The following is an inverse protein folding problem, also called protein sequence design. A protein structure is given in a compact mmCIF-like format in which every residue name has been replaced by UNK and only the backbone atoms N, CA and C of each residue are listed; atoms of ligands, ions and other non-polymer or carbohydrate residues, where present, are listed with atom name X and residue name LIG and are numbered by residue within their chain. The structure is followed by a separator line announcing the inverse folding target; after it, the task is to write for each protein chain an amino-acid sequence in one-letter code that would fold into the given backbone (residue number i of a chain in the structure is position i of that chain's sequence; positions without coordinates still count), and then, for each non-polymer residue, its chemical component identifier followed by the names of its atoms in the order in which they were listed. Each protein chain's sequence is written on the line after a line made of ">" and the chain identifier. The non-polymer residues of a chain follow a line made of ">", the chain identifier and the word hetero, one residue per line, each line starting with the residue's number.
data_IF_374895853107
#
_entry.id   IF_374895853107
#
_cell.length_a   1.000
_cell.length_b   1.000
_cell.length_c   1.000
_cell.angle_alpha   90.00
_cell.angle_beta   90.00
_cell.angle_gamma   90.00
#
_symmetry.space_group_name_H-M   'P 1'
#
loop_
_entity.id
_entity.type
_entity.pdbx_description
1 polymer ?
#
# COMPACT_ATOMS: atom_id res chain seq x y z
N UNK A 1 26.77 -24.55 -39.29
CA UNK A 1 25.83 -23.89 -38.82
C UNK A 1 24.62 -23.93 -38.05
N UNK A 2 25.15 -24.07 -36.64
CA UNK A 2 23.93 -24.71 -35.79
C UNK A 2 24.61 -24.10 -34.00
N UNK A 3 24.13 -22.81 -34.08
CA UNK A 3 23.83 -22.84 -32.11
C UNK A 3 23.79 -20.89 -32.64
N UNK A 4 22.52 -21.07 -32.41
CA UNK A 4 21.79 -18.94 -32.02
C UNK A 4 20.36 -19.48 -31.81
N UNK A 5 19.68 -20.53 -32.14
CA UNK A 5 18.25 -20.89 -31.33
C UNK A 5 18.14 -20.77 -30.07
N UNK A 6 19.11 -21.54 -29.20
CA UNK A 6 18.46 -21.39 -28.00
C UNK A 6 18.66 -20.13 -26.81
N UNK A 7 19.69 -18.97 -26.97
CA UNK A 7 19.50 -17.91 -26.53
C UNK A 7 18.41 -16.51 -27.07
N UNK A 8 17.60 -17.21 -28.08
CA UNK A 8 16.70 -15.87 -28.17
C UNK A 8 15.48 -17.10 -27.61
N UNK A 9 15.06 -18.35 -27.63
CA UNK A 9 14.26 -18.87 -27.24
C UNK A 9 14.06 -17.95 -25.50
N UNK A 10 15.67 -18.69 -25.20
CA UNK A 10 15.17 -18.00 -23.59
C UNK A 10 14.99 -16.94 -23.13
N UNK A 11 15.63 -15.99 -23.95
CA UNK A 11 15.34 -14.32 -23.91
C UNK A 11 13.88 -13.89 -24.17
N UNK A 12 13.33 -14.34 -25.00
CA UNK A 12 11.93 -14.09 -25.41
C UNK A 12 10.83 -14.59 -24.10
N UNK A 13 11.15 -15.96 -23.34
CA UNK A 13 10.56 -16.79 -22.39
C UNK A 13 10.54 -15.52 -21.26
N UNK A 14 11.82 -15.31 -20.67
CA UNK A 14 12.17 -14.00 -19.95
C UNK A 14 11.46 -12.97 -19.80
N UNK A 15 11.22 -12.27 -21.02
CA UNK A 15 10.55 -11.06 -21.56
C UNK A 15 8.94 -11.52 -21.19
N UNK A 16 8.31 -12.60 -21.60
CA UNK A 16 7.01 -12.40 -21.60
C UNK A 16 6.59 -12.82 -19.99
N UNK A 17 7.47 -13.64 -18.98
CA UNK A 17 7.19 -13.93 -17.47
C UNK A 17 7.36 -12.59 -17.16
N UNK A 18 8.14 -11.69 -17.14
CA UNK A 18 8.63 -10.47 -16.23
C UNK A 18 7.36 -9.55 -16.73
N UNK A 19 6.98 -9.16 -18.05
CA UNK A 19 5.78 -8.62 -18.51
C UNK A 19 4.81 -8.92 -17.63
N UNK A 20 4.08 -10.47 -17.62
CA UNK A 20 3.11 -11.12 -17.18
C UNK A 20 2.97 -11.50 -15.54
N UNK A 21 4.40 -11.12 -15.10
CA UNK A 21 4.25 -10.55 -13.45
C UNK A 21 3.59 -9.33 -13.21
N UNK A 22 3.70 -8.62 -13.91
CA UNK A 22 3.59 -7.01 -13.14
C UNK A 22 2.02 -6.95 -13.94
N UNK A 23 1.57 -7.41 -14.80
CA UNK A 23 -0.10 -7.49 -15.07
C UNK A 23 -0.83 -7.67 -14.64
N UNK A 24 -0.72 -9.52 -13.62
CA UNK A 24 -1.57 -9.18 -12.29
C UNK A 24 -1.95 -8.50 -11.43
N UNK A 25 -0.39 -7.72 -10.33
CA UNK A 25 -0.76 -7.06 -9.74
C UNK A 25 -1.35 -6.10 -10.30
N UNK A 26 -1.03 -5.26 -11.50
CA UNK A 26 -2.13 -3.93 -12.59
C UNK A 26 -3.29 -4.13 -12.23
N UNK A 27 -3.79 -5.31 -12.96
CA UNK A 27 -5.20 -5.87 -12.93
C UNK A 27 -5.48 -5.89 -11.40
N UNK A 28 -5.08 -6.98 -10.61
CA UNK A 28 -5.69 -6.34 -8.96
C UNK A 28 -6.11 -5.13 -8.53
N UNK A 29 -5.37 -4.33 -8.97
CA UNK A 29 -5.33 -2.77 -8.39
C UNK A 29 -6.67 -2.19 -9.01
N UNK A 30 -6.65 -2.27 -10.44
CA UNK A 30 -8.03 -1.68 -11.21
C UNK A 30 -9.26 -2.60 -10.92
N UNK A 31 -9.12 -3.47 -10.56
CA UNK A 31 -10.54 -4.38 -10.16
C UNK A 31 -10.32 -4.07 -8.77
N UNK A 32 -9.48 -4.02 -7.97
CA UNK A 32 -9.92 -2.81 -6.17
C UNK A 32 -10.58 -1.55 -6.85
N UNK A 33 -9.88 -1.07 -7.27
CA UNK A 33 -10.57 0.42 -8.01
C UNK A 33 -12.06 0.28 -8.27
N UNK A 34 -12.12 -0.73 -8.82
CA UNK A 34 -14.13 -0.79 -9.31
C UNK A 34 -14.78 -1.29 -8.54
N UNK A 35 -14.09 -2.07 -7.26
CA UNK A 35 -14.71 -2.20 -5.88
C UNK A 35 -14.71 -3.67 -6.20
N UNK A 36 -14.29 -4.27 -7.21
CA UNK A 36 -14.33 -5.78 -7.63
C UNK A 36 -13.72 -6.42 -6.50
N UNK A 37 -13.69 -6.64 -5.04
CA UNK A 37 -12.38 -7.35 -3.99
C UNK A 37 -12.55 -8.72 -4.23
N UNK A 38 -13.79 -9.73 -4.82
CA UNK A 38 -13.26 -10.61 -4.93
C UNK A 38 -12.86 -11.05 -5.96
N UNK A 39 -12.96 -10.38 -7.18
CA UNK A 39 -12.10 -10.85 -8.28
C UNK A 39 -10.62 -9.89 -8.24
N UNK A 40 -10.55 -8.91 -7.03
CA UNK A 40 -9.05 -8.17 -6.69
C UNK A 40 -8.28 -9.25 -5.95
N UNK A 41 -9.02 -9.69 -4.69
CA UNK A 41 -8.19 -10.87 -3.82
C UNK A 41 -7.73 -12.00 -4.82
N UNK A 42 -8.19 -12.90 -5.55
CA UNK A 42 -7.61 -13.88 -6.87
C UNK A 42 -6.55 -13.36 -7.10
N UNK A 43 -6.54 -12.26 -7.50
CA UNK A 43 -5.28 -11.32 -8.52
C UNK A 43 -3.81 -11.63 -7.56
N UNK A 44 -4.47 -10.46 -6.71
CA UNK A 44 -3.36 -10.48 -5.16
C UNK A 44 -2.67 -11.84 -4.98
N UNK A 45 -3.60 -12.62 -4.53
CA UNK A 45 -2.69 -13.88 -3.78
C UNK A 45 -1.73 -15.02 -5.28
N UNK A 46 -2.33 -15.09 -6.18
CA UNK A 46 -1.81 -14.66 -7.82
C UNK A 46 -0.63 -14.47 -7.86
N UNK A 47 -0.52 -12.98 -7.39
CA UNK A 47 0.57 -12.41 -7.90
C UNK A 47 1.37 -12.42 -6.45
N UNK A 48 1.46 -12.64 -5.26
CA UNK A 48 1.95 -12.78 -4.09
C UNK A 48 2.90 -13.88 -4.36
N UNK A 49 2.77 -15.04 -4.79
CA UNK A 49 3.40 -16.38 -4.88
C UNK A 49 4.93 -16.38 -6.03
N UNK A 50 4.12 -14.91 -6.82
CA UNK A 50 5.50 -15.07 -8.34
C UNK A 50 6.03 -14.31 -7.64
N UNK A 51 6.22 -13.46 -6.81
CA UNK A 51 6.92 -12.11 -6.52
C UNK A 51 7.99 -12.65 -5.39
N UNK A 52 9.53 -12.61 -5.88
CA UNK A 52 10.85 -12.74 -4.58
C UNK A 52 10.83 -11.75 -4.24
N UNK A 53 10.56 -10.26 -4.39
CA UNK A 53 10.85 -9.11 -3.62
C UNK A 53 9.61 -9.24 -2.46
N UNK A 54 10.67 -9.19 -1.26
CA UNK A 54 10.28 -8.93 0.03
C UNK A 54 9.00 -8.11 0.05
N UNK A 55 9.92 -6.74 0.11
CA UNK A 55 9.15 -5.53 -0.01
C UNK A 55 8.12 -5.19 -0.71
N UNK A 56 7.90 -5.64 -2.32
CA UNK A 56 6.41 -5.95 -2.84
C UNK A 56 5.39 -6.77 -1.87
N UNK A 57 6.10 -8.45 -1.70
CA UNK A 57 4.99 -9.01 -1.02
C UNK A 57 4.38 -8.47 0.22
N UNK A 58 5.03 -7.92 0.44
CA UNK A 58 4.13 -6.92 2.11
C UNK A 58 3.65 -5.57 0.86
N UNK A 59 3.44 -5.06 -0.16
CA UNK A 59 2.63 -4.27 -0.50
C UNK A 59 0.98 -5.31 -1.03
N UNK A 60 1.78 -6.60 -1.44
CA UNK A 60 0.36 -7.17 -1.99
C UNK A 60 -0.38 -7.59 -0.75
N UNK A 61 0.20 -8.07 0.43
CA UNK A 61 -0.27 -9.11 1.36
C UNK A 61 -0.94 -7.44 2.22
N UNK A 62 -0.93 -6.15 2.14
CA UNK A 62 -1.33 -4.91 2.22
C UNK A 62 -2.47 -5.14 1.69
N UNK A 63 -2.92 -5.07 0.41
CA UNK A 63 -3.72 -5.01 -0.06
C UNK A 63 -4.84 -6.18 -0.59
N UNK A 64 -4.44 -7.11 0.10
CA UNK A 64 -5.48 -8.46 0.37
C UNK A 64 -5.94 -8.12 1.96
N UNK A 65 -5.13 -7.75 2.53
CA UNK A 65 -6.01 -7.37 3.96
C UNK A 65 -6.76 -6.09 3.17
N UNK A 66 -7.11 -5.43 2.82
CA UNK A 66 -8.22 -3.91 2.58
C UNK A 66 -9.16 -4.83 1.25
N UNK A 67 -8.91 -6.29 0.63
CA UNK A 67 -9.99 -6.50 -0.10
C UNK A 67 -10.47 -7.69 1.17
N UNK A 68 -9.89 -8.09 2.38
CA UNK A 68 -10.89 -8.89 3.29
C UNK A 68 -11.34 -7.57 3.98
N UNK A 69 -10.59 -6.60 4.04
CA UNK A 69 -11.40 -5.61 5.33
C UNK A 69 -12.78 -5.57 4.65
N UNK A 70 -13.35 -4.94 3.06
CA UNK A 70 -14.17 -4.73 2.24
C UNK A 70 -14.98 -5.75 2.44
N UNK A 71 -14.77 -7.14 2.59
CA UNK A 71 -15.03 -8.20 2.32
C UNK A 71 -15.86 -8.34 3.65
N UNK A 72 -15.49 -7.90 4.72
CA UNK A 72 -15.92 -8.08 6.13
C UNK A 72 -15.54 -9.46 6.70
N UNK A 73 -14.18 -10.03 6.26
CA UNK A 73 -13.73 -10.83 6.82
C UNK A 73 -12.90 -11.13 7.94
N UNK A 74 -12.70 -12.53 8.49
CA UNK A 74 -11.62 -12.08 9.95
C UNK A 74 -10.68 -12.18 9.98
N UNK A 75 -9.97 -12.41 9.20
CA UNK A 75 -8.53 -12.76 8.72
C UNK A 75 -7.71 -11.33 8.94
N UNK A 76 -8.28 -10.07 8.62
CA UNK A 76 -7.77 -8.89 8.76
C UNK A 76 -6.44 -8.77 9.34
N UNK A 77 -6.48 -8.99 10.74
CA UNK A 77 -5.71 -8.86 11.67
C UNK A 77 -4.18 -8.98 11.80
N UNK A 78 -4.30 -10.58 11.05
CA UNK A 78 -3.25 -11.33 10.38
C UNK A 78 -2.30 -10.64 9.25
N UNK A 79 -3.34 -10.92 8.20
CA UNK A 79 -2.45 -9.64 7.33
C UNK A 79 -2.13 -8.66 7.51
N UNK A 80 -2.76 -8.20 8.20
CA UNK A 80 -2.13 -6.59 8.25
C UNK A 80 -0.80 -6.86 8.99
N UNK A 81 -0.51 -7.64 10.36
CA UNK A 81 0.82 -7.82 11.10
C UNK A 81 1.98 -8.56 10.07
N UNK A 82 1.25 -9.29 8.96
CA UNK A 82 2.36 -9.72 8.00
C UNK A 82 2.93 -8.75 7.28
N UNK A 83 1.51 -7.58 6.51
CA UNK A 83 2.14 -7.08 5.76
C UNK A 83 3.14 -5.65 6.51
N UNK A 84 2.91 -5.55 7.64
CA UNK A 84 3.59 -4.43 8.83
C UNK A 84 5.63 -5.01 8.76
N UNK A 85 5.34 -6.27 9.19
CA UNK A 85 6.36 -6.78 9.01
C UNK A 85 7.02 -7.02 7.83
N UNK A 86 6.86 -6.98 6.60
CA UNK A 86 7.42 -7.39 5.36
C UNK A 86 7.81 -5.62 4.26
N UNK A 87 7.21 -5.10 5.02
CA UNK A 87 6.84 -3.38 4.77
C UNK A 87 8.07 -2.61 5.38
N UNK A 88 8.32 -3.14 6.86
CA UNK A 88 9.59 -2.38 7.51
C UNK A 88 10.95 -3.19 6.94
N UNK A 89 11.18 -4.22 6.54
CA UNK A 89 12.17 -4.69 5.81
C UNK A 89 12.48 -3.69 4.79
N UNK A 90 14.32 -3.23 4.77
CA UNK A 90 14.93 -2.19 4.10
C UNK A 90 14.86 -3.05 2.81
N UNK A 91 14.60 -1.99 1.92
CA UNK A 91 14.80 -2.30 0.44
C UNK A 91 16.45 -1.24 0.18
N UNK A 92 16.99 -1.70 -0.56
CA UNK A 92 18.30 -0.65 -0.74
C UNK A 92 18.11 -0.10 -1.38
N UNK A 93 17.15 0.39 -2.20
CA UNK A 93 16.93 1.56 -2.85
C UNK A 93 15.67 1.91 -3.43
N UNK A 94 14.70 3.00 -2.81
CA UNK A 94 13.75 3.60 -2.84
C UNK A 94 13.17 5.15 -2.98
N UNK A 95 12.65 5.40 -4.17
CA UNK A 95 12.34 7.00 -4.86
C UNK A 95 11.41 7.60 -3.09
N UNK A 96 11.59 8.72 -3.63
CA UNK A 96 11.00 10.17 -2.71
C UNK A 96 9.80 9.09 -2.01
N UNK A 97 8.92 9.14 -3.32
CA UNK A 97 7.32 8.25 -3.58
C UNK A 97 7.12 7.34 -3.15
N UNK A 98 8.28 5.96 -3.11
CA UNK A 98 7.86 4.67 -3.00
C UNK A 98 8.27 4.48 -1.49
N UNK A 99 9.25 5.51 -0.76
CA UNK A 99 9.53 5.81 1.08
C UNK A 99 7.89 6.31 1.36
N UNK A 100 7.73 7.49 0.77
CA UNK A 100 6.21 8.12 1.37
C UNK A 100 5.00 6.82 1.23
N UNK A 101 5.00 6.25 -0.05
CA UNK A 101 4.13 4.77 0.07
C UNK A 101 3.64 3.92 0.72
N UNK A 102 5.70 3.71 1.08
CA UNK A 102 5.55 2.30 1.74
C UNK A 102 4.90 2.54 3.44
N UNK A 103 5.64 4.46 4.15
CA UNK A 103 5.31 5.00 4.90
C UNK A 103 3.86 4.99 5.40
N UNK A 104 2.99 5.32 4.27
CA UNK A 104 1.45 5.49 4.27
C UNK A 104 1.02 4.05 4.87
N UNK A 105 1.58 2.90 4.08
CA UNK A 105 0.63 1.64 4.36
C UNK A 105 1.03 0.83 5.88
N UNK A 106 2.50 1.11 6.43
CA UNK A 106 2.87 1.09 7.42
C UNK A 106 1.78 1.63 8.67
N UNK A 107 2.04 2.75 8.23
CA UNK A 107 0.64 3.68 9.15
C UNK A 107 -0.87 3.17 9.08
N UNK A 108 -1.42 2.53 8.04
CA UNK A 108 -2.75 2.25 7.80
C UNK A 108 -2.34 0.88 8.73
N UNK A 109 -1.50 -0.16 8.34
CA UNK A 109 -1.36 -1.58 9.32
C UNK A 109 -1.53 -0.70 10.43
N UNK A 110 -0.62 0.19 11.52
CA UNK A 110 -0.91 -0.15 12.65
C UNK A 110 -2.23 0.80 13.12
N UNK A 111 -2.97 1.33 12.61
CA UNK A 111 -4.26 1.62 12.68
C UNK A 111 -5.11 0.73 12.55
N UNK A 112 -5.20 0.11 11.63
CA UNK A 112 -6.35 -1.04 11.98
C UNK A 112 -5.97 -2.16 12.83
N UNK A 113 -4.44 -2.08 13.46
CA UNK A 113 -3.89 -3.03 14.35
C UNK A 113 -4.43 -2.27 15.80
N UNK A 114 -4.95 -1.37 15.49
CA UNK A 114 -5.10 -0.29 16.76
C UNK A 114 -4.35 0.04 17.47
N UNK A 115 -3.23 -0.01 16.82
CA UNK A 115 -2.15 0.70 17.45
C UNK A 115 -1.55 2.12 17.01
N UNK A 116 -2.40 2.85 18.04
CA UNK A 116 -2.67 4.46 17.46
C UNK A 116 -1.30 5.63 17.99
N UNK A 117 -0.73 4.77 18.58
CA UNK A 117 0.41 6.23 18.96
C UNK A 117 1.71 5.80 18.31
N UNK A 118 1.90 4.51 17.13
CA UNK A 118 2.71 4.35 16.04
C UNK A 118 2.14 4.98 14.62
N UNK A 119 0.44 4.53 14.48
CA UNK A 119 -0.42 5.04 13.62
C UNK A 119 0.16 6.91 13.39
N UNK A 120 -0.41 7.84 14.87
CA UNK A 120 -0.26 9.10 14.81
C UNK A 120 0.89 9.46 14.30
N UNK A 121 2.06 9.03 14.85
CA UNK A 121 3.42 9.11 14.53
C UNK A 121 3.72 9.22 13.17
N UNK A 122 3.24 8.41 12.29
CA UNK A 122 3.57 7.86 10.79
C UNK A 122 2.69 9.51 10.09
N UNK A 123 1.53 9.33 10.63
CA UNK A 123 0.34 10.48 9.95
C UNK A 123 0.87 11.61 9.58
N UNK A 124 1.73 11.73 11.08
CA UNK A 124 2.16 13.43 11.25
C UNK A 124 3.67 13.36 9.99
N UNK A 125 3.98 12.12 9.76
CA UNK A 125 5.22 12.30 9.08
C UNK A 125 4.71 12.31 7.76
N UNK A 126 3.56 11.52 7.80
CA UNK A 126 3.96 11.29 6.07
C UNK A 126 3.29 13.14 5.71
N UNK A 127 2.34 13.94 6.60
CA UNK A 127 1.50 14.94 5.78
C UNK A 127 2.53 16.04 6.55
N UNK A 128 3.50 15.99 6.91
CA UNK A 128 4.90 16.43 6.99
C UNK A 128 5.91 16.71 5.58
N UNK A 129 5.84 15.14 5.05
CA UNK A 129 6.05 15.34 3.55
C UNK A 129 5.25 15.56 2.54
N UNK A 130 3.90 15.57 2.57
CA UNK A 130 2.95 15.40 1.46
C UNK A 130 1.78 16.02 2.51
N UNK A 131 1.38 17.49 2.73
CA UNK A 131 0.59 17.69 3.29
C UNK A 131 -0.52 17.86 2.63
N UNK A 132 -1.10 17.62 1.73
CA UNK A 132 -2.33 17.59 0.67
C UNK A 132 -2.46 15.85 -0.18
N UNK A 133 -1.97 15.00 1.31
CA UNK A 133 -2.70 13.26 0.91
C UNK A 133 -4.38 13.66 1.88
N UNK A 134 -5.31 13.47 0.84
CA UNK A 134 -6.61 13.72 1.51
C UNK A 134 -6.98 12.30 2.39
N UNK A 135 -6.36 10.78 1.94
CA UNK A 135 -6.72 10.31 2.27
C UNK A 135 -5.95 9.94 3.95
N UNK A 136 -4.64 10.53 4.00
CA UNK A 136 -4.26 10.54 5.39
C UNK A 136 -4.84 11.24 6.33
N UNK A 137 -5.80 12.98 5.92
CA UNK A 137 -6.18 13.46 6.34
C UNK A 137 -7.51 13.13 7.12
N UNK A 138 -8.38 12.37 6.32
CA UNK A 138 -9.82 11.86 6.58
C UNK A 138 -9.67 10.75 7.58
N UNK A 139 -8.48 9.92 7.16
CA UNK A 139 -8.45 8.66 8.18
C UNK A 139 -8.23 8.95 9.53
N UNK A 140 -6.42 10.20 9.40
CA UNK A 140 -6.09 10.51 11.11
C UNK A 140 -7.18 11.31 11.56
N UNK A 141 -7.75 12.32 10.66
CA UNK A 141 -9.23 13.25 11.68
C UNK A 141 -10.28 12.47 12.10
N UNK A 142 -10.71 11.33 11.43
CA UNK A 142 -11.70 10.71 12.33
C UNK A 142 -11.14 9.65 13.70
N UNK A 143 -9.72 9.12 14.02
CA UNK A 143 -9.16 8.48 14.61
C UNK A 143 -9.33 9.45 15.42
N UNK A 144 -8.57 10.64 15.40
CA UNK A 144 -9.03 11.53 16.30
C UNK A 144 -10.21 12.40 17.18
N UNK A 145 -11.06 12.31 16.34
CA UNK A 145 -12.17 12.28 16.79
C UNK A 145 -12.78 11.10 17.63
N UNK A 146 -12.94 9.75 17.14
CA UNK A 146 -12.81 8.64 18.24
C UNK A 146 -12.14 8.64 19.26
N UNK A 147 -11.07 9.38 19.08
CA UNK A 147 -10.62 9.34 20.72
C UNK A 147 -10.71 11.23 21.24
N UNK A 148 -11.72 11.78 21.04
CA UNK A 148 -12.42 12.80 21.66
C UNK A 148 -11.53 13.83 21.39
N UNK A 149 -10.09 13.99 20.54
CA UNK A 149 -9.46 14.58 20.41
C UNK A 149 -9.71 16.20 19.01
N UNK A 150 -11.13 16.12 19.62
CA UNK A 150 -11.72 17.36 18.23
C UNK A 150 -10.69 18.36 17.57
N UNK A 151 -10.20 18.94 18.49
CA UNK A 151 -9.75 20.32 18.92
C UNK A 151 -8.38 19.86 17.72
N UNK A 152 -7.73 18.77 17.71
CA UNK A 152 -6.57 18.57 17.08
C UNK A 152 -6.95 17.76 15.74
N UNK A 153 -8.08 16.96 15.57
CA UNK A 153 -8.58 16.60 14.01
C UNK A 153 -8.87 18.06 13.25
N UNK A 154 -9.39 18.97 13.67
CA UNK A 154 -10.09 20.55 13.13
C UNK A 154 -8.31 21.12 12.79
N UNK A 155 -7.44 21.08 13.85
CA UNK A 155 -5.87 21.89 13.87
C UNK A 155 -5.32 20.89 11.82
N UNK A 156 -5.59 19.55 12.03
CA UNK A 156 -5.45 18.82 10.87
C UNK A 156 -6.17 19.25 9.34
N UNK A 157 -7.08 19.20 9.65
CA UNK A 157 -7.90 19.97 8.23
C UNK A 157 -7.61 21.71 7.75
N UNK A 158 -7.13 22.42 8.89
CA UNK A 158 -6.81 23.53 8.62
C UNK A 158 -5.71 23.43 7.96
N UNK A 159 -4.58 22.98 8.33
CA UNK A 159 -2.86 22.76 7.88
C UNK A 159 -3.42 21.78 6.58
N UNK A 160 -4.28 20.98 6.17
CA UNK A 160 -4.82 20.53 4.87
C UNK A 160 -5.27 21.59 4.09
N UNK A 161 -6.22 22.28 4.23
CA UNK A 161 -6.93 23.37 3.40
C UNK A 161 -5.95 24.61 3.47
N UNK A 162 -4.90 25.14 3.96
CA UNK A 162 -3.88 25.89 3.88
C UNK A 162 -3.34 25.21 3.06
N UNK A 163 -2.83 24.38 3.13
CA UNK A 163 -1.86 23.20 1.64
C UNK A 163 -2.41 22.95 0.58
N UNK A 164 -3.37 23.23 0.44
CA UNK A 164 -4.34 22.96 -1.51
C UNK A 164 -4.27 24.80 -1.47
N UNK A 165 -4.68 25.25 -1.23
CA UNK A 165 -4.44 26.91 -1.30
C UNK A 165 -3.33 27.59 -2.07
N UNK A 166 -2.16 26.72 -0.76
CA UNK A 166 -0.94 27.26 -1.50
C UNK A 166 -0.66 26.85 -2.52
N UNK A 167 -1.12 25.68 -3.66
CA UNK A 167 -0.81 25.26 -5.06
C UNK A 167 -1.61 25.44 -6.08
N UNK A 168 -2.40 26.96 -5.52
CA UNK A 168 -3.19 27.71 -6.87
C UNK A 168 -3.13 28.95 -6.44
#
# INVERSE_FOLDING_TARGET
>A
MKALSGIIIISLTVCITVFGQSKSFFEANYLFDIQDYELALNKYEKSKDKKKNVSIKGIIVFQIAECHRNLNDTIITELYNESLILLKKRAPSRTREQKYNTMKRIALCYYYLQNYEEAELLFERCLTIQRDDLDIVILYTGFLKTLGRKEDAERIKERFLEAIELKF
#
